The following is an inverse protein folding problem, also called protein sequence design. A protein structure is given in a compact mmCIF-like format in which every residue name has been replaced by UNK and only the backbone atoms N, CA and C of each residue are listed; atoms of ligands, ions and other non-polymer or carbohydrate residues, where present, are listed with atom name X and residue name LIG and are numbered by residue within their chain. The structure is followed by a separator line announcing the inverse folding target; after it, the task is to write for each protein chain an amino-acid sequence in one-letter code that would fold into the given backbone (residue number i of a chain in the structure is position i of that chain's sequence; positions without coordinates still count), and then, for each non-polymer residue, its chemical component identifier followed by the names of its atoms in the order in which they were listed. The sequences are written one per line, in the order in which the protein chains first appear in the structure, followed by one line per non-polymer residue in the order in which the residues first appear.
data_IF_995832752137
#
_entry.id   IF_995832752137
#
_cell.length_a   1.000
_cell.length_b   1.000
_cell.length_c   1.000
_cell.angle_alpha   90.00
_cell.angle_beta   90.00
_cell.angle_gamma   90.00
#
_symmetry.space_group_name_H-M   'P 1'
#
loop_
_entity.id
_entity.type
_entity.pdbx_description
1 polymer ?
#
# COMPACT_ATOMS: atom_id res chain seq x y z
N UNK A 1 3.95 -11.61 14.00
CA UNK A 1 3.73 -11.16 12.70
C UNK A 1 2.29 -11.59 12.21
N UNK A 2 1.28 -10.80 11.92
CA UNK A 2 0.29 -11.38 11.54
C UNK A 2 0.44 -12.51 10.09
N UNK A 3 -0.10 -13.73 10.49
CA UNK A 3 -0.30 -14.73 9.00
C UNK A 3 -1.31 -14.86 7.92
N UNK A 4 -0.78 -14.07 7.11
CA UNK A 4 -1.87 -13.88 5.94
C UNK A 4 -2.66 -15.25 5.40
N UNK A 5 -3.74 -14.38 5.16
CA UNK A 5 -4.38 -15.90 4.41
C UNK A 5 -5.11 -17.07 5.49
N UNK A 6 -4.83 -17.04 6.63
CA UNK A 6 -4.94 -18.10 7.95
C UNK A 6 -5.91 -17.38 9.17
N UNK A 7 -7.10 -16.30 8.65
CA UNK A 7 -7.54 -15.52 9.42
C UNK A 7 -6.88 -15.41 10.93
N UNK A 8 -5.49 -14.79 10.93
CA UNK A 8 -5.04 -14.76 11.57
C UNK A 8 -5.32 -13.32 12.16
N UNK A 9 -5.23 -12.97 13.63
CA UNK A 9 -6.31 -11.54 13.74
C UNK A 9 -5.21 -10.76 15.26
N UNK A 10 -3.97 -11.71 15.42
CA UNK A 10 -3.02 -11.07 16.04
C UNK A 10 -2.13 -10.28 15.18
N UNK A 11 -2.27 -8.81 15.51
CA UNK A 11 -1.64 -7.76 14.82
C UNK A 11 -0.38 -7.44 15.81
N UNK A 12 0.59 -7.06 15.00
CA UNK A 12 1.78 -6.58 15.56
C UNK A 12 1.54 -4.80 15.53
N UNK A 13 1.69 -3.95 16.25
CA UNK A 13 1.40 -2.63 16.35
C UNK A 13 2.91 -1.80 16.30
N UNK A 14 3.25 -1.04 15.66
CA UNK A 14 4.67 -0.19 15.48
C UNK A 14 4.71 1.06 14.93
N UNK A 15 5.63 1.64 15.14
CA UNK A 15 6.02 2.91 14.12
C UNK A 15 6.12 2.92 12.77
N UNK A 16 6.64 4.38 12.27
CA UNK A 16 7.34 4.65 11.25
C UNK A 16 7.16 6.03 10.86
N UNK A 17 8.09 6.56 9.75
CA UNK A 17 8.00 7.84 8.93
C UNK A 17 7.93 7.49 7.62
N UNK A 18 7.45 8.39 6.96
CA UNK A 18 7.19 8.32 5.56
C UNK A 18 7.33 9.58 4.95
N UNK A 19 8.60 10.12 4.25
CA UNK A 19 8.69 11.23 3.48
C UNK A 19 8.33 11.40 1.70
N UNK A 20 7.32 11.72 1.49
CA UNK A 20 6.45 11.90 0.53
C UNK A 20 6.83 13.62 -0.36
N UNK A 21 7.41 13.25 -1.68
CA UNK A 21 7.84 14.36 -2.36
C UNK A 21 7.01 14.35 -4.33
N UNK A 22 6.50 15.64 -4.70
CA UNK A 22 5.66 15.36 -6.01
C UNK A 22 7.12 14.92 -7.18
N UNK A 23 6.73 14.51 -7.53
CA UNK A 23 7.42 14.11 -9.47
C UNK A 23 6.74 14.51 -11.14
N UNK A 24 7.04 13.94 -11.52
CA UNK A 24 6.85 14.28 -12.71
C UNK A 24 5.67 15.20 -13.37
N UNK A 25 5.91 16.56 -12.13
CA UNK A 25 4.85 18.15 -12.54
C UNK A 25 3.92 18.13 -12.19
N UNK A 26 3.93 17.10 -11.22
CA UNK A 26 2.57 16.87 -9.83
C UNK A 26 1.60 15.54 -10.24
N UNK A 27 2.46 14.72 -11.45
CA UNK A 27 1.07 13.72 -12.09
C UNK A 27 1.78 12.54 -11.24
N UNK A 28 2.50 12.74 -10.25
CA UNK A 28 2.75 11.60 -9.30
C UNK A 28 3.50 11.84 -7.84
N UNK A 29 3.77 11.01 -7.12
CA UNK A 29 4.91 10.90 -6.26
C UNK A 29 5.89 9.93 -5.78
N UNK A 30 6.62 10.29 -5.47
CA UNK A 30 7.75 8.83 -4.48
C UNK A 30 7.66 9.32 -2.86
N UNK A 31 7.97 7.97 -2.61
CA UNK A 31 7.77 7.67 -1.27
C UNK A 31 8.82 6.76 -0.16
N UNK A 32 9.80 7.68 0.48
CA UNK A 32 10.70 6.93 0.88
C UNK A 32 10.27 6.40 2.58
N UNK A 33 9.80 5.36 3.09
CA UNK A 33 9.21 5.02 4.12
C UNK A 33 10.40 3.83 5.15
N UNK A 34 10.22 4.48 6.69
CA UNK A 34 10.70 3.66 7.47
C UNK A 34 9.66 2.90 8.29
N UNK A 35 9.92 1.69 8.18
CA UNK A 35 8.77 0.92 8.64
C UNK A 35 9.50 0.30 10.09
N UNK A 36 9.06 0.02 11.36
CA UNK A 36 9.94 -0.12 12.61
C UNK A 36 9.30 -1.48 12.87
N UNK A 37 9.52 -2.30 12.62
CA UNK A 37 9.23 -3.58 12.85
C UNK A 37 9.72 -4.09 13.97
N UNK A 38 8.74 -5.04 15.22
CA UNK A 38 9.45 -5.77 15.78
C UNK A 38 11.21 -6.38 15.80
N UNK A 39 11.15 -6.76 14.64
CA UNK A 39 11.73 -7.38 14.99
C UNK A 39 13.14 -6.79 14.20
N UNK A 40 13.27 -5.47 14.02
CA UNK A 40 14.16 -4.68 12.82
C UNK A 40 13.54 -3.72 12.28
N UNK A 41 13.95 -2.58 12.20
CA UNK A 41 13.25 -1.93 10.86
C UNK A 41 13.88 -1.86 9.27
N UNK A 42 13.06 -1.71 8.49
CA UNK A 42 13.61 -1.95 7.22
C UNK A 42 12.64 -0.79 6.28
N UNK A 43 13.54 -0.21 4.72
CA UNK A 43 12.91 0.83 4.39
C UNK A 43 11.96 0.46 3.37
N UNK A 44 11.12 0.94 2.53
CA UNK A 44 10.79 0.94 1.59
C UNK A 44 10.34 1.69 0.54
N UNK A 45 10.42 1.69 -0.49
CA UNK A 45 9.73 3.01 -1.47
C UNK A 45 8.56 2.91 -2.05
N UNK A 46 7.69 3.66 -2.36
CA UNK A 46 6.54 4.06 -3.56
C UNK A 46 6.66 4.79 -4.20
N UNK A 47 6.38 4.35 -5.51
CA UNK A 47 6.05 4.94 -6.79
C UNK A 47 4.63 4.84 -7.04
N UNK A 48 4.20 6.50 -7.08
CA UNK A 48 2.58 6.30 -7.82
C UNK A 48 2.36 7.46 -8.91
N UNK A 49 2.25 7.29 -10.44
CA UNK A 49 1.93 7.84 -11.70
C UNK A 49 0.50 7.78 -11.88
N UNK A 50 0.18 9.10 -11.79
CA UNK A 50 -1.63 9.11 -12.61
C UNK A 50 -1.56 9.01 -14.02
N UNK A 51 -1.97 8.84 -14.78
CA UNK A 51 -2.26 8.87 -16.23
C UNK A 51 -3.60 9.63 -16.16
N UNK A 52 -3.77 11.03 -16.70
CA UNK A 52 -4.60 11.90 -16.86
C UNK A 52 -5.93 11.21 -18.38
N UNK A 53 -5.17 10.41 -19.23
CA UNK A 53 -6.58 9.92 -19.80
C UNK A 53 -6.96 9.16 -19.53
N UNK A 54 -6.82 7.87 -19.01
CA UNK A 54 -7.70 7.61 -18.20
C UNK A 54 -8.07 7.25 -17.03
N UNK A 55 -7.77 8.28 -16.18
CA UNK A 55 -8.13 8.68 -14.72
C UNK A 55 -7.58 7.76 -13.77
N UNK A 56 -6.70 7.46 -14.09
CA UNK A 56 -6.25 6.04 -13.31
C UNK A 56 -4.77 6.21 -12.78
N UNK A 57 -4.63 5.96 -11.55
CA UNK A 57 -3.26 6.05 -10.93
C UNK A 57 -2.48 4.38 -11.30
N UNK A 58 -1.33 3.97 -11.11
CA UNK A 58 -0.38 3.16 -10.79
C UNK A 58 0.37 3.17 -9.43
N UNK A 59 0.49 2.06 -8.82
CA UNK A 59 1.09 2.27 -7.06
C UNK A 59 2.24 0.88 -7.38
N UNK A 60 3.47 1.66 -7.80
CA UNK A 60 4.50 0.15 -7.20
C UNK A 60 5.01 0.40 -5.74
N UNK A 61 5.27 -0.96 -5.73
CA UNK A 61 6.57 -1.00 -3.77
C UNK A 61 7.52 -1.10 -4.60
N UNK A 62 8.49 -1.21 -3.65
CA UNK A 62 9.35 -1.37 -3.21
C UNK A 62 10.11 -1.72 -2.01
N UNK A 63 10.22 -3.14 -1.78
CA UNK A 63 10.99 -3.55 -0.75
C UNK A 63 12.31 -3.29 -0.41
N UNK A 64 13.29 -2.34 0.49
CA UNK A 64 14.35 -2.48 0.52
C UNK A 64 15.34 -3.60 1.23
N UNK A 65 14.69 -4.83 1.50
CA UNK A 65 15.53 -6.02 1.87
C UNK A 65 15.42 -6.92 0.29
N UNK A 66 14.30 -6.39 -0.88
CA UNK A 66 14.70 -7.42 -2.19
C UNK A 66 14.50 -6.16 -3.04
N UNK A 67 15.85 -5.65 -3.09
CA UNK A 67 16.14 -3.92 -3.84
C UNK A 67 16.00 -4.36 -5.44
N UNK A 68 16.08 -5.52 -5.95
CA UNK A 68 16.04 -6.11 -7.29
C UNK A 68 14.95 -5.95 -7.98
N UNK A 69 13.78 -6.14 -6.89
CA UNK A 69 12.62 -6.23 -7.84
C UNK A 69 11.52 -4.80 -7.03
N UNK A 70 10.67 -4.98 -8.52
CA UNK A 70 9.34 -3.71 -8.22
C UNK A 70 8.09 -4.53 -8.35
N UNK A 71 7.31 -4.81 -7.25
CA UNK A 71 6.00 -5.25 -7.36
C UNK A 71 5.58 -4.96 -8.49
N UNK A 72 4.08 -5.80 -8.81
CA UNK A 72 3.17 -5.04 -9.77
C UNK A 72 2.53 -4.22 -9.22
N UNK A 73 1.86 -3.16 -10.65
CA UNK A 73 1.39 -1.77 -10.01
C UNK A 73 0.50 -2.28 -9.75
N UNK A 74 -0.05 -1.44 -8.51
CA UNK A 74 -1.90 -1.70 -8.14
C UNK A 74 -1.86 -0.39 -8.95
N UNK A 75 -3.55 -0.70 -9.45
CA UNK A 75 -4.09 0.21 -10.77
C UNK A 75 -5.56 0.52 -9.97
N UNK A 76 -5.66 1.70 -10.11
CA UNK A 76 -6.89 2.18 -9.50
C UNK A 76 -7.35 3.98 -9.55
N UNK A 77 -8.79 4.41 -8.97
CA UNK A 77 -8.51 5.48 -8.76
C UNK A 77 -9.84 6.02 -7.51
N UNK A 78 -9.38 7.66 -7.54
CA UNK A 78 -10.16 7.67 -5.90
C UNK A 78 -11.87 7.76 -6.66
N UNK A 79 -13.01 7.71 -6.13
CA UNK A 79 -14.05 8.22 -5.89
C UNK A 79 -14.74 7.93 -4.56
N UNK A 80 -15.40 9.55 -4.57
CA UNK A 80 -15.99 10.07 -3.20
C UNK A 80 -15.10 9.73 -2.13
N UNK A 81 -13.72 10.03 -2.22
CA UNK A 81 -12.69 10.50 -1.03
C UNK A 81 -12.23 9.06 -0.67
N UNK A 82 -12.32 8.36 -1.48
CA UNK A 82 -11.81 6.80 -1.31
C UNK A 82 -10.73 6.22 -2.39
N UNK A 83 -9.58 6.34 -2.69
CA UNK A 83 -8.79 5.37 -3.58
C UNK A 83 -8.98 3.92 -3.14
N UNK A 84 -9.60 3.31 -3.99
CA UNK A 84 -9.76 1.57 -4.05
C UNK A 84 -8.18 1.46 -5.46
N UNK A 85 -6.98 0.29 -4.96
CA UNK A 85 -6.65 -0.36 -6.17
C UNK A 85 -6.40 -1.45 -5.81
N UNK A 86 -6.25 -2.25 -7.55
CA UNK A 86 -6.31 -3.86 -7.50
C UNK A 86 -5.01 -3.99 -8.00
N UNK A 87 -4.72 -5.13 -7.65
CA UNK A 87 -3.41 -5.83 -8.71
C UNK A 87 -3.93 -7.40 -8.65
N UNK A 88 -3.18 -8.16 -9.52
CA UNK A 88 -3.62 -9.80 -9.40
C UNK A 88 -2.09 -9.92 -9.04
N UNK A 89 -1.66 -11.06 -8.04
CA UNK A 89 -0.38 -11.37 -7.83
C UNK A 89 -0.24 -12.94 -7.17
N UNK A 90 0.90 -13.63 -6.76
CA UNK A 90 0.85 -14.84 -6.54
C UNK A 90 1.34 -14.54 -5.29
N UNK A 91 0.76 -15.63 -3.86
CA UNK A 91 1.19 -15.41 -2.79
C UNK A 91 1.32 -17.18 -2.11
N UNK A 92 2.24 -16.95 -1.63
CA UNK A 92 2.73 -19.00 -1.14
C UNK A 92 2.33 -19.88 -2.48
N UNK A 93 2.43 -19.54 -3.97
CA UNK A 93 1.88 -20.31 -5.02
C UNK A 93 0.39 -20.09 -5.31
N UNK A 94 -0.16 -19.54 -4.96
CA UNK A 94 -1.58 -19.18 -4.50
C UNK A 94 -1.99 -17.92 -5.44
N UNK A 95 -2.68 -17.91 -6.51
CA UNK A 95 -3.35 -16.61 -7.59
C UNK A 95 -4.16 -15.74 -5.94
N UNK A 96 -4.06 -14.93 -6.25
CA UNK A 96 -4.75 -13.86 -5.14
C UNK A 96 -4.70 -12.39 -5.93
N UNK A 97 -5.72 -11.52 -5.26
CA UNK A 97 -5.97 -10.32 -6.11
C UNK A 97 -5.57 -9.65 -4.65
N UNK A 98 -4.74 -8.87 -4.74
CA UNK A 98 -4.49 -7.73 -3.63
C UNK A 98 -5.00 -6.50 -3.96
N UNK A 99 -5.79 -5.81 -3.04
CA UNK A 99 -6.46 -4.25 -2.67
C UNK A 99 -5.85 -3.13 -1.79
N UNK A 100 -5.52 -2.57 -2.43
CA UNK A 100 -4.81 -0.86 -1.23
C UNK A 100 -6.14 -0.28 -1.36
N UNK A 101 -6.80 0.25 -0.11
CA UNK A 101 -7.71 1.30 0.39
C UNK A 101 -6.82 2.71 0.99
N UNK A 102 -7.21 3.89 0.39
CA UNK A 102 -7.02 5.20 0.76
C UNK A 102 -7.87 5.93 1.19
N UNK A 103 -8.24 6.06 2.62
CA UNK A 103 -9.42 6.70 2.98
C UNK A 103 -9.66 7.57 4.42
N UNK A 104 -10.36 8.37 4.54
CA UNK A 104 -10.15 9.22 5.85
C UNK A 104 -9.29 10.48 5.98
N UNK A 105 -9.09 10.87 4.58
CA UNK A 105 -7.94 11.63 3.71
C UNK A 105 -8.61 13.38 4.40
N UNK A 106 -7.28 13.59 5.01
CA UNK A 106 -7.39 15.17 5.56
C UNK A 106 -6.09 16.28 5.50
N UNK A 107 -5.78 17.18 5.64
CA UNK A 107 -4.78 17.94 5.45
C UNK A 107 -3.62 17.54 5.98
N UNK A 108 -3.83 16.70 7.42
CA UNK A 108 -2.91 16.22 8.30
C UNK A 108 -3.01 15.04 8.65
N UNK A 109 -3.77 14.01 7.67
CA UNK A 109 -3.84 12.63 7.82
C UNK A 109 -4.64 12.21 6.88
N UNK A 110 -4.27 10.42 6.82
CA UNK A 110 -4.99 9.45 5.73
C UNK A 110 -4.67 8.40 6.61
N UNK A 111 -5.61 7.38 6.32
CA UNK A 111 -5.59 5.62 6.73
C UNK A 111 -5.64 4.76 5.23
N UNK A 112 -4.62 3.90 4.85
CA UNK A 112 -4.19 3.25 4.36
C UNK A 112 -4.15 1.41 4.65
N UNK A 113 -4.75 0.62 3.86
CA UNK A 113 -5.29 -0.56 4.22
C UNK A 113 -5.16 -1.55 2.84
N UNK A 114 -4.09 -2.42 3.21
CA UNK A 114 -3.66 -4.02 2.46
C UNK A 114 -4.81 -4.74 2.59
N UNK A 115 -5.49 -5.39 1.60
CA UNK A 115 -6.27 -6.87 2.06
C UNK A 115 -5.62 -7.77 0.90
N UNK A 116 -5.75 -8.72 1.19
CA UNK A 116 -5.73 -10.41 0.18
C UNK A 116 -7.01 -10.60 -0.19
N UNK A 117 -7.26 -11.45 -1.13
CA UNK A 117 -8.23 -12.02 -1.58
C UNK A 117 -8.13 -13.35 -2.66
N UNK A 118 -7.91 -14.29 -1.79
CA UNK A 118 -8.16 -15.55 -2.27
C UNK A 118 -8.96 -16.40 -2.94
N UNK A 119 -10.18 -15.71 -3.76
CA UNK A 119 -11.41 -16.25 -4.18
C UNK A 119 -11.92 -14.93 -5.09
N UNK A 120 -11.12 -14.21 -5.90
CA UNK A 120 -11.46 -13.28 -6.86
C UNK A 120 -12.22 -12.35 -6.25
N UNK A 121 -12.30 -11.78 -5.13
CA UNK A 121 -12.32 -10.66 -4.62
C UNK A 121 -13.87 -10.80 -3.86
N UNK A 122 -14.36 -11.61 -3.74
CA UNK A 122 -15.80 -11.57 -2.95
C UNK A 122 -15.54 -11.80 -1.25
N UNK A 123 -14.30 -12.58 -0.82
CA UNK A 123 -14.12 -12.29 0.32
C UNK A 123 -12.62 -11.55 0.54
N UNK A 124 -12.66 -10.71 1.90
CA UNK A 124 -11.10 -10.07 1.85
C UNK A 124 -10.58 -9.90 3.59
N UNK A 125 -9.16 -10.48 3.01
CA UNK A 125 -8.72 -10.45 4.55
C UNK A 125 -7.78 -8.99 4.74
N UNK A 126 -7.54 -8.22 5.95
CA UNK A 126 -6.98 -7.24 5.91
C UNK A 126 -5.47 -7.70 6.85
N UNK A 127 -4.41 -7.48 5.92
CA UNK A 127 -3.33 -8.00 6.36
C UNK A 127 -2.41 -6.17 6.82
N UNK A 128 -2.89 -5.29 6.53
CA UNK A 128 -1.81 -4.20 7.01
C UNK A 128 -2.64 -3.18 6.78
N UNK A 129 -2.38 -1.87 7.91
CA UNK A 129 -3.23 -0.59 8.24
C UNK A 129 -1.80 -0.12 8.71
N UNK A 130 -1.82 1.33 8.16
CA UNK A 130 -1.33 2.81 8.39
C UNK A 130 -2.12 3.57 8.66
N UNK A 131 -2.10 4.02 9.62
CA UNK A 131 -2.42 5.68 9.79
C UNK A 131 -1.28 6.75 9.73
N UNK A 132 -1.60 7.39 8.50
CA UNK A 132 -0.60 8.97 8.66
C UNK A 132 -1.02 9.47 9.83
N UNK A 133 -0.30 10.92 10.04
CA UNK A 133 -0.41 11.82 10.55
C UNK A 133 1.15 12.78 10.35
N UNK A 134 0.73 13.87 9.72
CA UNK A 134 1.52 14.79 9.19
C UNK A 134 2.53 15.20 10.66
N UNK A 135 4.04 15.42 10.17
CA UNK A 135 4.69 15.94 11.39
C UNK A 135 4.40 17.44 11.43
N UNK A 136 4.30 17.80 12.42
CA UNK A 136 4.43 19.53 13.02
C UNK A 136 5.56 19.75 12.97
#
# INVERSE_FOLDING_TARGET
MQERLQGDTNWDVFGGTCEVRPILGGLGNVDDNVIELPGGAYRAATLRTFDPATRQWSIWWIDGRSPVTIDIPMRGAFEAGVGTFLCEDVFDGRDIQVRFLWSRITEKSARWEQAFSPDGGKTWETSWIMDFARQV
#
